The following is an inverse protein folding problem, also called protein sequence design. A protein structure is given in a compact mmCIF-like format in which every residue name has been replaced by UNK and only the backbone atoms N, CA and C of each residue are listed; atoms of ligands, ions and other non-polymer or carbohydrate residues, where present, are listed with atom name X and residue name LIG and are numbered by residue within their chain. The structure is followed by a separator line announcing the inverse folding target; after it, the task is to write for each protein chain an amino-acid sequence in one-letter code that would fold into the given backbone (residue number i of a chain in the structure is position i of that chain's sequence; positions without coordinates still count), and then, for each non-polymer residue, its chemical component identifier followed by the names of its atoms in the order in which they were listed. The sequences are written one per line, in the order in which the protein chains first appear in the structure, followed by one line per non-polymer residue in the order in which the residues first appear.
data_IF_273610116985
#
_entry.id   IF_273610116985
#
_cell.length_a   1.000
_cell.length_b   1.000
_cell.length_c   1.000
_cell.angle_alpha   90.00
_cell.angle_beta   90.00
_cell.angle_gamma   90.00
#
_symmetry.space_group_name_H-M   'P 1'
#
loop_
_entity.id
_entity.type
_entity.pdbx_description
1 polymer ?
#
# COMPACT_ATOMS: atom_id res chain seq x y z
N UNK A 1 44.76 -2.38 -52.00
CA UNK A 1 43.31 -2.04 -53.07
C UNK A 1 42.28 -0.88 -53.40
N UNK A 2 41.62 -0.79 -53.88
CA UNK A 2 40.65 0.61 -54.41
C UNK A 2 39.81 0.53 -53.28
N UNK A 3 39.26 1.66 -52.76
CA UNK A 3 38.98 3.48 -53.44
C UNK A 3 38.56 3.91 -51.55
N UNK A 4 38.46 5.19 -51.40
CA UNK A 4 38.70 6.32 -52.49
C UNK A 4 39.02 7.72 -51.54
N UNK A 5 39.29 9.00 -51.89
CA UNK A 5 39.06 10.29 -51.25
C UNK A 5 37.77 11.01 -51.23
N UNK A 6 37.56 12.12 -50.17
CA UNK A 6 36.86 12.93 -49.77
C UNK A 6 36.31 13.83 -50.95
N UNK A 7 35.50 14.78 -50.50
CA UNK A 7 35.46 16.40 -50.49
C UNK A 7 34.55 16.36 -49.68
N UNK A 8 35.23 17.86 -49.21
CA UNK A 8 34.11 18.78 -47.92
C UNK A 8 33.45 19.78 -48.59
N UNK A 9 31.88 20.60 -47.92
CA UNK A 9 31.71 21.68 -48.40
C UNK A 9 30.62 22.10 -47.17
N UNK A 10 30.25 23.42 -46.73
CA UNK A 10 30.83 24.35 -45.83
C UNK A 10 29.85 24.82 -45.08
N UNK A 11 30.41 25.46 -44.14
CA UNK A 11 29.66 26.38 -42.98
C UNK A 11 28.74 27.57 -43.77
N UNK A 12 27.76 27.70 -43.26
CA UNK A 12 26.85 28.74 -43.62
C UNK A 12 26.00 29.29 -42.48
N UNK A 13 26.22 30.81 -41.83
CA UNK A 13 25.23 31.56 -41.35
C UNK A 13 24.73 32.47 -41.98
N UNK A 14 23.35 32.42 -40.84
CA UNK A 14 23.41 34.40 -41.21
C UNK A 14 22.36 34.32 -40.00
N UNK A 15 23.23 35.41 -39.30
CA UNK A 15 22.90 37.00 -38.86
C UNK A 15 21.07 37.26 -38.21
N UNK A 16 21.18 38.07 -36.79
CA UNK A 16 19.93 37.94 -36.78
C UNK A 16 19.69 39.87 -37.62
N UNK A 17 18.33 39.83 -38.05
CA UNK A 17 17.91 41.91 -37.44
C UNK A 17 17.23 41.99 -36.52
N UNK A 18 17.37 43.43 -36.02
CA UNK A 18 17.32 44.71 -34.89
C UNK A 18 15.73 44.92 -34.71
N UNK A 19 15.69 45.04 -33.50
CA UNK A 19 14.95 46.67 -33.11
C UNK A 19 13.52 46.86 -33.47
N UNK A 20 12.40 47.32 -32.35
CA UNK A 20 11.95 48.35 -31.70
C UNK A 20 10.38 48.54 -32.59
N UNK A 21 9.34 49.31 -31.81
CA UNK A 21 9.74 49.72 -30.66
C UNK A 21 8.12 49.88 -29.93
N UNK A 22 8.03 50.28 -28.47
CA UNK A 22 7.25 50.33 -27.47
C UNK A 22 6.58 51.51 -28.19
N UNK A 23 5.13 51.77 -27.42
CA UNK A 23 4.78 52.63 -27.33
C UNK A 23 2.78 52.43 -26.82
N UNK A 24 2.61 52.08 -25.35
CA UNK A 24 1.34 52.65 -25.05
C UNK A 24 1.27 52.43 -23.74
N UNK A 25 0.84 53.93 -22.69
CA UNK A 25 0.35 53.82 -21.53
C UNK A 25 -1.12 54.22 -21.07
N UNK A 26 -1.34 54.68 -19.96
CA UNK A 26 -2.11 54.09 -19.14
C UNK A 26 -3.18 54.94 -18.69
N UNK A 27 -5.07 54.33 -17.77
CA UNK A 27 -5.28 54.80 -17.21
C UNK A 27 -6.62 53.60 -16.25
N UNK A 28 -6.25 54.19 -15.00
CA UNK A 28 -6.99 55.16 -13.70
C UNK A 28 -8.66 54.08 -13.64
N UNK A 29 -8.44 53.39 -12.75
CA UNK A 29 -9.18 54.00 -11.43
C UNK A 29 -9.26 52.86 -10.24
N UNK A 30 -8.63 52.92 -9.41
CA UNK A 30 -9.44 53.49 -8.35
C UNK A 30 -10.58 52.68 -7.78
N UNK A 31 -10.95 52.98 -6.71
CA UNK A 31 -10.53 53.33 -5.35
C UNK A 31 -10.52 51.99 -3.79
N UNK A 32 -9.92 52.60 -3.56
CA UNK A 32 -10.23 52.15 -1.67
C UNK A 32 -11.23 52.19 -0.88
N UNK A 33 -11.54 51.48 -0.25
CA UNK A 33 -10.90 51.72 1.21
C UNK A 33 -11.59 50.77 2.03
N UNK A 34 -10.76 50.52 3.40
CA UNK A 34 -11.13 49.91 4.41
C UNK A 34 -11.83 50.49 5.94
N UNK A 35 -11.49 50.01 6.89
CA UNK A 35 -13.28 49.29 7.50
C UNK A 35 -13.10 50.30 8.50
N UNK A 36 -14.83 49.79 9.31
CA UNK A 36 -14.71 50.09 10.85
C UNK A 36 -15.60 49.14 11.86
N UNK A 37 -15.01 49.31 13.45
CA UNK A 37 -15.39 48.12 14.32
C UNK A 37 -16.13 49.47 15.42
N UNK A 38 -16.88 49.29 16.43
CA UNK A 38 -17.25 49.55 17.24
C UNK A 38 -18.56 50.73 17.53
N UNK A 39 -19.33 50.16 17.71
CA UNK A 39 -19.95 51.06 19.27
C UNK A 39 -20.54 49.88 20.05
N UNK A 40 -20.65 50.01 21.12
CA UNK A 40 -21.27 49.03 22.39
C UNK A 40 -22.27 50.41 23.15
N UNK A 41 -23.74 49.07 23.30
CA UNK A 41 -24.15 50.29 24.45
C UNK A 41 -24.99 48.79 25.30
N UNK A 42 -25.15 49.05 26.32
CA UNK A 42 -25.67 47.41 27.25
C UNK A 42 -27.25 48.42 27.82
N UNK A 43 -27.56 47.08 28.17
CA UNK A 43 -28.83 46.85 29.08
C UNK A 43 -29.54 46.28 28.57
N UNK A 44 -31.04 45.15 29.24
CA UNK A 44 -30.31 44.49 30.72
C UNK A 44 -30.89 43.46 30.60
N UNK A 45 -30.84 42.67 31.50
CA UNK A 45 -31.27 41.72 31.85
C UNK A 45 -32.42 40.85 31.74
N UNK A 46 -33.10 39.90 30.79
CA UNK A 46 -34.13 39.21 30.89
C UNK A 46 -33.81 37.06 31.23
N UNK A 47 -34.86 36.92 31.85
CA UNK A 47 -34.56 35.41 32.37
C UNK A 47 -34.56 34.37 31.40
N UNK A 48 -33.36 33.48 31.45
CA UNK A 48 -33.46 32.18 30.59
C UNK A 48 -34.53 30.94 30.40
N UNK A 49 -35.50 31.11 29.67
CA UNK A 49 -36.66 29.59 30.09
C UNK A 49 -35.46 29.12 29.10
N UNK A 50 -35.74 27.58 29.51
CA UNK A 50 -34.73 26.49 29.07
C UNK A 50 -35.22 26.14 27.29
N UNK A 51 -34.57 26.22 26.32
CA UNK A 51 -34.92 25.47 25.04
C UNK A 51 -35.27 24.50 25.18
N UNK A 52 -36.62 24.15 24.40
CA UNK A 52 -36.93 22.56 24.13
C UNK A 52 -35.95 22.45 23.02
N UNK A 53 -35.57 20.81 23.17
CA UNK A 53 -34.57 20.41 22.23
C UNK A 53 -35.40 19.45 21.08
N UNK A 54 -34.97 19.86 20.20
CA UNK A 54 -35.59 19.67 18.80
C UNK A 54 -36.04 17.85 18.62
N UNK A 55 -37.27 17.46 18.24
CA UNK A 55 -37.45 15.89 17.85
C UNK A 55 -36.38 15.03 17.49
N UNK A 56 -35.47 13.92 17.49
CA UNK A 56 -34.78 12.96 17.01
C UNK A 56 -35.22 13.08 15.71
N UNK A 57 -34.33 13.31 14.39
CA UNK A 57 -34.73 12.91 13.10
C UNK A 57 -34.90 11.68 13.03
N UNK A 58 -35.76 11.06 11.78
CA UNK A 58 -36.04 10.01 11.93
C UNK A 58 -35.10 9.31 10.94
N UNK A 59 -33.97 8.79 11.28
CA UNK A 59 -32.94 8.48 10.36
C UNK A 59 -33.78 7.09 9.49
N UNK A 60 -33.84 7.24 8.43
CA UNK A 60 -34.38 5.78 7.86
C UNK A 60 -33.61 4.15 7.82
N UNK A 61 -34.43 3.12 8.44
CA UNK A 61 -34.79 2.11 8.60
C UNK A 61 -33.58 1.55 7.55
N UNK A 62 -33.62 1.71 6.20
CA UNK A 62 -32.30 1.73 5.49
C UNK A 62 -30.95 1.94 5.82
N UNK A 63 -30.78 3.33 6.13
CA UNK A 63 -29.77 3.41 6.90
C UNK A 63 -28.91 3.03 8.49
N UNK A 64 -29.91 2.11 8.90
CA UNK A 64 -29.58 1.14 10.15
C UNK A 64 -29.28 0.29 9.37
N UNK A 65 -29.74 -0.44 8.60
CA UNK A 65 -29.32 -1.96 7.85
C UNK A 65 -27.85 -1.75 7.27
N UNK A 66 -27.61 -0.30 6.55
CA UNK A 66 -26.18 -0.53 6.58
C UNK A 66 -24.92 -0.05 7.57
N UNK A 67 -25.76 0.63 8.76
CA UNK A 67 -25.35 0.66 10.04
C UNK A 67 -24.30 -1.10 10.21
N UNK A 68 -25.54 -1.61 10.40
CA UNK A 68 -25.11 -3.04 10.93
C UNK A 68 -24.20 -3.86 9.93
N UNK A 69 -24.04 -3.47 8.60
CA UNK A 69 -23.46 -3.98 7.48
C UNK A 69 -21.51 -3.43 8.26
N UNK A 70 -21.78 -2.01 8.76
CA UNK A 70 -20.81 -0.87 8.74
C UNK A 70 -19.79 -1.63 9.92
N UNK A 71 -20.93 -1.94 10.95
CA UNK A 71 -20.18 -3.10 11.97
C UNK A 71 -19.33 -3.74 11.99
N UNK A 72 -20.19 -4.56 11.41
CA UNK A 72 -19.46 -6.40 11.06
C UNK A 72 -18.19 -5.89 10.25
N UNK A 73 -18.19 -5.00 9.29
CA UNK A 73 -16.50 -4.70 8.34
C UNK A 73 -16.13 -3.87 9.76
N UNK A 74 -15.88 -3.28 9.92
CA UNK A 74 -15.23 -2.68 11.31
C UNK A 74 -14.59 -3.28 11.88
N UNK A 75 -15.23 -3.70 13.02
CA UNK A 75 -14.82 -5.06 14.27
C UNK A 75 -14.73 -3.95 15.21
N UNK A 76 -15.50 -2.74 15.34
CA UNK A 76 -15.85 -1.98 16.12
C UNK A 76 -16.80 -2.76 17.46
N UNK A 77 -16.87 -2.48 18.98
CA UNK A 77 -17.64 -3.25 19.67
C UNK A 77 -18.88 -2.38 19.58
N UNK A 78 -20.29 -2.81 19.54
CA UNK A 78 -21.21 -2.07 19.84
C UNK A 78 -21.41 -2.32 21.53
N UNK A 79 -21.90 -1.46 22.50
CA UNK A 79 -22.15 -1.19 23.89
C UNK A 79 -23.72 -1.41 23.86
N UNK A 80 -24.59 -2.46 23.46
CA UNK A 80 -25.74 -2.55 24.11
C UNK A 80 -26.49 -1.61 24.54
N UNK A 81 -27.40 -1.02 24.90
CA UNK A 81 -28.65 -0.14 25.65
C UNK A 81 -29.16 -1.26 26.20
N UNK A 82 -28.73 -2.09 27.13
CA UNK A 82 -29.36 -3.18 27.97
C UNK A 82 -30.43 -2.69 28.61
N UNK A 83 -31.94 -3.03 28.48
CA UNK A 83 -32.63 -2.26 29.66
C UNK A 83 -32.74 -2.84 30.58
N UNK A 84 -32.32 -1.93 31.56
CA UNK A 84 -31.92 -2.28 32.90
C UNK A 84 -33.13 -2.76 33.71
N UNK A 85 -33.06 -3.95 34.47
CA UNK A 85 -34.10 -4.63 35.40
C UNK A 85 -32.89 -4.15 36.71
N UNK A 86 -33.15 -3.49 37.69
CA UNK A 86 -32.48 -3.50 38.58
C UNK A 86 -32.21 -4.68 39.59
N UNK A 87 -31.04 -5.21 40.08
CA UNK A 87 -31.18 -6.48 41.28
C UNK A 87 -29.46 -5.93 41.25
N UNK A 88 -29.15 -5.94 42.69
CA UNK A 88 -27.86 -5.38 43.58
C UNK A 88 -26.91 -7.00 43.22
N UNK A 89 -26.01 -7.01 43.30
CA UNK A 89 -24.65 -8.14 43.30
C UNK A 89 -24.42 -8.77 44.39
N UNK A 90 -24.10 -10.27 44.64
CA UNK A 90 -23.44 -10.60 46.04
C UNK A 90 -22.18 -9.70 46.06
N UNK A 91 -21.32 -10.17 47.38
CA UNK A 91 -20.51 -9.96 47.65
C UNK A 91 -19.04 -11.25 47.24
N UNK A 92 -18.31 -10.93 47.27
CA UNK A 92 -16.59 -11.46 46.53
C UNK A 92 -15.83 -12.16 47.63
N UNK A 93 -15.61 -13.53 47.67
CA UNK A 93 -14.78 -13.92 48.66
C UNK A 93 -13.29 -13.61 48.64
N UNK A 94 -12.33 -13.44 49.88
CA UNK A 94 -11.09 -13.20 49.53
C UNK A 94 -10.11 -13.84 49.81
N UNK A 95 -8.89 -13.98 49.02
CA UNK A 95 -7.57 -14.85 48.99
C UNK A 95 -7.26 -15.21 50.68
N UNK A 96 -6.39 -16.56 50.29
CA UNK A 96 -5.83 -17.08 51.29
C UNK A 96 -4.29 -16.57 51.80
N UNK A 97 -3.86 -16.52 53.14
CA UNK A 97 -2.28 -15.89 52.92
C UNK A 97 -1.30 -17.05 52.58
N UNK A 98 -0.76 -16.25 52.92
CA UNK A 98 1.53 -16.59 52.73
C UNK A 98 1.73 -17.02 54.07
N UNK A 99 3.54 -18.12 53.82
CA UNK A 99 3.61 -18.74 54.86
C UNK A 99 5.11 -18.73 54.36
N UNK A 100 5.95 -18.26 55.13
CA UNK A 100 7.41 -18.18 54.63
C UNK A 100 8.26 -19.73 55.80
N UNK A 101 9.65 -19.76 55.79
CA UNK A 101 11.03 -20.12 55.15
C UNK A 101 11.70 -21.56 56.24
N UNK A 102 12.66 -21.96 54.79
CA UNK A 102 13.09 -22.86 55.58
C UNK A 102 15.04 -22.32 55.09
N UNK A 103 16.06 -22.16 55.77
CA UNK A 103 16.95 -22.22 55.73
C UNK A 103 17.85 -23.41 56.26
N UNK A 104 18.71 -24.31 55.85
CA UNK A 104 19.98 -24.53 56.26
C UNK A 104 20.57 -25.14 55.88
N UNK A 105 22.11 -25.56 55.89
CA UNK A 105 22.94 -26.82 55.89
C UNK A 105 24.01 -26.99 54.60
N UNK A 106 24.93 -26.27 54.15
CA UNK A 106 26.09 -26.73 54.07
C UNK A 106 26.63 -27.94 53.88
N UNK A 107 27.63 -27.49 52.73
CA UNK A 107 29.25 -28.16 52.34
C UNK A 107 30.03 -29.42 53.67
N UNK A 108 30.69 -30.36 52.77
CA UNK A 108 31.55 -29.89 52.20
C UNK A 108 32.36 -30.90 51.24
N UNK A 109 32.77 -31.56 50.26
CA UNK A 109 34.16 -31.89 49.56
C UNK A 109 34.00 -33.22 48.89
N UNK A 110 34.89 -33.99 48.52
CA UNK A 110 35.85 -34.09 47.84
C UNK A 110 36.57 -34.01 45.91
N UNK A 111 37.41 -33.76 45.78
CA UNK A 111 38.04 -33.70 44.03
C UNK A 111 38.08 -35.00 43.75
N UNK A 112 38.01 -35.34 42.61
CA UNK A 112 38.52 -36.88 41.81
C UNK A 112 38.26 -36.87 40.52
N UNK A 113 39.30 -36.81 39.34
CA UNK A 113 39.06 -36.92 38.29
C UNK A 113 38.61 -38.04 37.66
N UNK A 114 38.50 -37.81 36.13
CA UNK A 114 38.10 -38.90 35.33
C UNK A 114 37.10 -38.62 34.06
N UNK A 115 38.05 -38.96 33.32
CA UNK A 115 37.78 -38.12 31.32
C UNK A 115 36.63 -39.19 30.94
N UNK A 116 36.49 -39.47 29.57
CA UNK A 116 35.45 -40.09 28.86
C UNK A 116 34.08 -40.79 29.02
N UNK A 117 33.22 -40.14 28.50
CA UNK A 117 32.08 -41.39 28.08
C UNK A 117 30.82 -40.85 27.05
N UNK A 118 30.64 -39.58 26.89
CA UNK A 118 29.04 -39.24 26.61
C UNK A 118 29.97 -38.19 25.67
N UNK A 119 29.01 -38.35 24.05
CA UNK A 119 27.75 -38.67 23.79
C UNK A 119 26.71 -37.88 23.70
N UNK A 120 26.28 -38.30 22.09
CA UNK A 120 25.51 -37.01 21.41
C UNK A 120 26.13 -35.18 21.45
N UNK A 121 27.37 -35.31 20.49
CA UNK A 121 27.18 -34.14 19.82
C UNK A 121 25.80 -34.14 18.62
N UNK A 122 25.18 -32.72 19.07
CA UNK A 122 23.99 -32.52 18.93
C UNK A 122 24.24 -32.03 17.35
N UNK A 123 24.82 -32.41 16.06
CA UNK A 123 24.88 -31.72 15.18
C UNK A 123 23.73 -31.39 14.23
N UNK A 124 22.74 -30.26 15.18
CA UNK A 124 22.57 -29.24 14.71
C UNK A 124 23.05 -27.77 13.99
N UNK A 125 23.90 -27.98 13.03
CA UNK A 125 24.80 -27.27 12.43
C UNK A 125 23.07 -26.42 11.90
N UNK A 126 22.99 -24.92 12.47
CA UNK A 126 21.67 -24.59 12.47
C UNK A 126 22.35 -23.82 10.68
N UNK A 127 21.84 -24.45 10.00
CA UNK A 127 22.18 -24.19 8.10
C UNK A 127 21.89 -22.40 8.27
N UNK A 128 23.41 -21.53 8.16
CA UNK A 128 23.63 -20.48 7.92
C UNK A 128 23.05 -19.71 6.93
N UNK A 129 21.86 -19.53 6.60
CA UNK A 129 21.02 -19.10 5.49
C UNK A 129 22.25 -17.85 4.49
N UNK A 130 22.17 -18.09 3.49
CA UNK A 130 22.96 -17.32 2.61
C UNK A 130 22.59 -15.82 2.50
N UNK A 131 23.50 -14.62 2.65
CA UNK A 131 23.06 -13.20 2.43
C UNK A 131 23.15 -12.89 1.41
N UNK A 132 22.09 -11.41 1.24
CA UNK A 132 22.03 -11.26 0.04
C UNK A 132 21.47 -9.44 0.86
N UNK A 133 22.75 -8.91 0.04
CA UNK A 133 22.92 -7.63 0.36
C UNK A 133 21.97 -6.38 -0.65
N UNK A 134 21.48 -5.73 -0.32
CA UNK A 134 20.91 -4.50 -1.45
C UNK A 134 21.30 -3.30 -0.82
N UNK A 135 22.23 -2.80 -1.76
CA UNK A 135 22.58 -1.34 -1.42
C UNK A 135 21.52 -0.25 -2.48
N UNK A 136 21.62 0.98 -1.66
CA UNK A 136 20.80 1.67 -2.96
C UNK A 136 21.20 3.38 -2.02
N UNK A 137 21.40 4.28 -3.11
CA UNK A 137 21.53 5.79 -2.52
C UNK A 137 20.62 6.62 -2.54
N UNK A 138 19.28 5.87 -2.39
CA UNK A 138 18.28 6.74 -2.02
C UNK A 138 17.42 4.60 -1.50
N UNK A 139 16.41 4.50 -1.44
CA UNK A 139 15.10 3.97 -0.43
C UNK A 139 15.21 2.22 -0.51
N UNK A 140 15.94 1.83 -1.55
CA UNK A 140 16.41 0.51 -1.77
C UNK A 140 15.35 -0.38 -2.07
N UNK A 141 13.84 0.07 -1.88
CA UNK A 141 12.36 -0.67 -2.41
C UNK A 141 12.81 -1.10 -4.14
N UNK A 142 13.51 -0.25 -4.86
CA UNK A 142 13.60 -0.99 -6.39
C UNK A 142 14.44 -2.44 -6.27
N UNK A 143 15.44 -2.36 -5.82
CA UNK A 143 16.46 -3.45 -5.53
C UNK A 143 15.31 -4.85 -4.85
N UNK A 144 14.82 -4.35 -3.74
CA UNK A 144 14.31 -5.34 -2.68
C UNK A 144 13.21 -6.34 -3.76
N UNK A 145 12.35 -5.19 -4.42
CA UNK A 145 10.93 -5.51 -4.82
C UNK A 145 11.79 -6.57 -6.56
N UNK A 146 12.87 -6.42 -6.70
CA UNK A 146 13.54 -6.58 -7.80
C UNK A 146 14.02 -8.16 -7.17
N UNK A 147 14.82 -8.53 -6.04
CA UNK A 147 15.40 -9.50 -5.34
C UNK A 147 14.05 -10.28 -4.62
N UNK A 148 13.27 -10.05 -4.75
CA UNK A 148 11.80 -10.60 -3.74
C UNK A 148 11.03 -11.37 -5.39
N UNK A 149 11.03 -10.27 -6.54
CA UNK A 149 10.40 -11.29 -7.68
C UNK A 149 11.64 -11.99 -8.21
N UNK A 150 12.93 -12.12 -7.56
CA UNK A 150 13.91 -13.15 -8.66
C UNK A 150 13.89 -13.97 -7.73
N UNK A 151 13.79 -14.20 -6.00
CA UNK A 151 13.59 -15.46 -5.24
C UNK A 151 12.50 -16.31 -4.91
N UNK A 152 11.42 -15.92 -5.98
CA UNK A 152 10.13 -16.54 -6.82
C UNK A 152 10.18 -17.48 -7.55
N UNK A 153 11.49 -17.47 -8.15
CA UNK A 153 11.95 -18.92 -9.05
C UNK A 153 12.98 -19.89 -8.07
N UNK A 154 12.51 -19.56 -7.21
CA UNK A 154 13.39 -20.57 -5.69
C UNK A 154 12.30 -21.11 -4.60
N UNK A 155 11.14 -20.69 -5.09
CA UNK A 155 9.81 -21.05 -4.01
C UNK A 155 10.49 -22.75 -3.78
N UNK A 156 10.32 -23.62 -4.58
CA UNK A 156 10.94 -24.73 -4.41
C UNK A 156 11.93 -25.55 -3.24
N UNK A 157 12.76 -24.53 -3.43
CA UNK A 157 13.90 -24.85 -2.73
C UNK A 157 13.95 -24.13 -1.34
N UNK A 158 13.60 -23.11 -0.90
CA UNK A 158 12.91 -22.52 -0.16
C UNK A 158 11.88 -22.41 1.07
N UNK A 159 10.71 -23.29 0.38
CA UNK A 159 10.04 -24.05 1.32
C UNK A 159 10.38 -25.33 2.18
N UNK A 160 10.91 -25.98 0.87
CA UNK A 160 11.97 -27.07 2.12
C UNK A 160 12.77 -26.72 2.52
N UNK A 161 13.13 -25.49 2.97
CA UNK A 161 14.49 -24.68 3.79
C UNK A 161 15.46 -25.34 3.05
N UNK A 162 15.84 -25.69 2.15
CA UNK A 162 16.97 -26.64 1.10
C UNK A 162 18.30 -25.64 1.17
N UNK A 163 17.73 -24.53 1.10
CA UNK A 163 18.58 -22.97 0.25
C UNK A 163 17.94 -21.58 1.33
N UNK A 164 18.32 -21.64 2.49
CA UNK A 164 17.83 -20.31 3.37
C UNK A 164 18.63 -19.22 3.18
N UNK A 165 17.77 -18.23 2.95
CA UNK A 165 17.84 -16.78 2.19
C UNK A 165 17.98 -15.55 3.41
N UNK A 166 18.40 -14.96 3.73
CA UNK A 166 18.80 -13.75 4.33
C UNK A 166 18.92 -12.39 3.34
N UNK A 167 18.19 -11.38 3.55
CA UNK A 167 17.91 -10.11 2.76
C UNK A 167 18.28 -8.85 3.92
N UNK A 168 19.22 -8.16 3.53
CA UNK A 168 20.13 -6.88 4.25
C UNK A 168 20.15 -5.62 3.00
N UNK A 169 18.99 -4.70 3.64
CA UNK A 169 18.24 -3.54 2.82
C UNK A 169 19.42 -2.58 3.38
N UNK A 170 20.36 -1.96 3.22
CA UNK A 170 21.07 -0.63 2.92
C UNK A 170 20.57 0.36 2.14
N UNK A 171 19.82 1.61 2.45
CA UNK A 171 19.00 3.06 1.94
C UNK A 171 19.86 3.94 2.24
N UNK A 172 20.29 4.94 1.71
CA UNK A 172 20.76 6.17 1.68
C UNK A 172 22.41 6.33 2.01
N UNK A 173 22.82 5.01 0.82
CA UNK A 173 24.08 4.77 0.45
C UNK A 173 24.77 6.11 -0.54
N UNK A 174 25.06 7.14 -0.08
CA UNK A 174 25.73 8.62 -0.96
C UNK A 174 27.17 8.74 -0.72
N UNK A 175 27.64 7.67 -0.05
CA UNK A 175 29.43 7.97 0.11
C UNK A 175 30.40 6.52 0.12
N UNK A 176 31.38 6.92 -0.21
CA UNK A 176 32.51 5.81 -0.90
C UNK A 176 32.96 5.20 0.54
N UNK A 177 32.73 5.56 1.71
CA UNK A 177 33.46 5.24 3.01
C UNK A 177 32.38 4.14 3.23
N UNK A 178 31.18 4.18 3.49
CA UNK A 178 29.91 3.50 3.98
C UNK A 178 29.87 2.67 2.94
N UNK A 179 30.08 2.51 1.46
CA UNK A 179 29.72 1.61 0.49
C UNK A 179 30.58 0.73 1.01
N UNK A 180 32.00 1.12 1.17
CA UNK A 180 33.00 -0.03 1.77
C UNK A 180 33.07 -0.34 2.59
N UNK A 181 32.69 -0.03 3.35
CA UNK A 181 32.03 -0.80 4.90
C UNK A 181 31.08 -1.95 4.40
N UNK A 182 30.33 -1.51 4.21
CA UNK A 182 29.17 -2.80 3.47
C UNK A 182 29.71 -3.69 2.66
N UNK A 183 30.42 -3.76 1.39
CA UNK A 183 31.12 -4.17 0.75
C UNK A 183 32.20 -5.37 1.54
N UNK A 184 33.13 -4.83 3.15
CA UNK A 184 34.11 -5.25 3.80
C UNK A 184 33.31 -6.46 4.96
N UNK A 185 31.71 -5.79 4.93
CA UNK A 185 30.85 -7.11 5.77
C UNK A 185 30.33 -8.19 4.64
N UNK A 186 30.08 -7.85 3.76
CA UNK A 186 29.89 -8.87 2.72
C UNK A 186 30.34 -9.56 2.22
N UNK A 187 31.69 -9.28 2.55
CA UNK A 187 32.91 -10.53 2.31
C UNK A 187 32.77 -11.22 3.39
N UNK A 188 32.95 -10.77 4.45
CA UNK A 188 33.15 -11.66 5.90
C UNK A 188 31.76 -12.85 5.71
N UNK A 189 30.78 -12.34 5.42
CA UNK A 189 29.36 -12.90 4.99
C UNK A 189 28.97 -13.98 4.08
N UNK A 190 29.82 -13.54 3.29
CA UNK A 190 30.20 -14.67 1.71
C UNK A 190 28.84 -13.56 1.34
N UNK A 191 28.58 -13.04 1.45
CA UNK A 191 26.96 -12.20 0.74
C UNK A 191 27.30 -11.79 -0.52
N UNK A 192 25.88 -11.81 -1.21
CA UNK A 192 25.57 -11.59 -2.84
C UNK A 192 25.41 -10.08 -2.01
N UNK A 193 26.25 -8.93 -3.01
CA UNK A 193 25.67 -7.85 -3.58
C UNK A 193 24.84 -7.02 -4.53
N UNK A 194 23.37 -6.61 -4.22
CA UNK A 194 22.60 -6.49 -5.32
C UNK A 194 22.53 -4.86 -5.20
N UNK A 195 22.80 -3.70 -6.20
CA UNK A 195 23.04 -2.72 -5.54
C UNK A 195 22.22 -1.82 -7.02
N UNK A 196 21.49 -0.66 -6.63
CA UNK A 196 21.08 0.56 -7.78
C UNK A 196 21.75 1.80 -6.85
N UNK A 197 22.90 2.19 -8.03
CA UNK A 197 23.49 3.46 -7.65
C UNK A 197 23.12 4.15 -8.74
N UNK A 198 22.56 5.40 -8.79
CA UNK A 198 22.51 6.29 -10.05
C UNK A 198 23.88 6.99 -10.47
N UNK A 199 24.88 7.44 -9.23
CA UNK A 199 25.88 7.84 -9.69
C UNK A 199 27.24 7.03 -10.20
N UNK A 200 27.81 7.20 -11.22
CA UNK A 200 28.06 6.41 -12.24
C UNK A 200 29.54 5.91 -11.36
N UNK A 201 30.51 6.92 -10.73
CA UNK A 201 31.91 6.72 -10.24
C UNK A 201 31.46 5.72 -9.22
N UNK A 202 30.13 6.14 -7.86
CA UNK A 202 29.84 5.14 -6.65
C UNK A 202 29.82 3.73 -7.26
N UNK A 203 28.57 3.51 -8.70
CA UNK A 203 28.84 2.11 -8.83
C UNK A 203 29.62 1.55 -9.91
N UNK A 204 30.52 2.19 -10.40
CA UNK A 204 32.26 1.71 -10.90
C UNK A 204 33.26 1.17 -9.99
N UNK A 205 32.83 2.21 -8.43
CA UNK A 205 33.92 1.78 -7.04
C UNK A 205 32.79 0.54 -6.45
N UNK A 206 32.04 0.88 -6.48
CA UNK A 206 31.66 -0.49 -5.64
C UNK A 206 31.85 -1.45 -6.56
N UNK A 207 31.52 -1.95 -7.98
CA UNK A 207 32.26 -3.27 -8.75
C UNK A 207 33.55 -3.71 -8.80
N UNK A 208 34.67 -2.77 -8.82
CA UNK A 208 35.93 -2.59 -8.41
C UNK A 208 36.18 -3.21 -7.37
N UNK A 209 35.60 -2.26 -5.85
CA UNK A 209 35.96 -2.90 -4.93
C UNK A 209 35.29 -3.85 -4.50
N UNK A 210 34.28 -4.67 -4.96
CA UNK A 210 33.32 -6.09 -4.93
C UNK A 210 34.45 -7.01 -5.36
N UNK A 211 34.86 -6.63 -6.66
CA UNK A 211 36.15 -7.70 -7.38
C UNK A 211 37.09 -7.72 -6.57
N UNK A 212 37.75 -6.73 -5.91
CA UNK A 212 39.19 -6.58 -4.87
C UNK A 212 38.62 -7.54 -3.83
N UNK A 213 37.56 -7.55 -2.82
CA UNK A 213 37.03 -8.30 -1.62
C UNK A 213 36.73 -9.94 -2.07
N UNK A 214 36.56 -10.14 -3.00
CA UNK A 214 36.02 -11.66 -3.98
C UNK A 214 34.17 -11.28 -3.70
N UNK A 215 33.43 -10.33 -3.49
CA UNK A 215 32.15 -11.00 -3.14
C UNK A 215 31.52 -10.25 -4.70
N UNK A 216 30.48 -11.41 -4.59
CA UNK A 216 29.98 -11.17 -5.93
C UNK A 216 28.68 -10.27 -5.97
N UNK A 217 28.52 -9.64 -7.07
CA UNK A 217 28.07 -8.66 -7.11
C UNK A 217 27.28 -7.96 -8.50
N UNK A 218 26.27 -7.34 -8.74
CA UNK A 218 25.03 -6.79 -9.96
C UNK A 218 24.64 -5.72 -9.53
N UNK A 219 24.68 -4.69 -10.14
CA UNK A 219 23.77 -3.85 -10.56
C UNK A 219 22.55 -3.57 -11.18
N UNK A 220 21.34 -4.16 -10.56
CA UNK A 220 20.33 -4.44 -11.10
C UNK A 220 19.39 -3.40 -11.91
N UNK A 221 19.63 -2.20 -11.67
CA UNK A 221 19.16 -0.82 -12.62
C UNK A 221 19.94 -0.24 -13.92
N UNK A 222 21.40 -0.23 -13.88
CA UNK A 222 22.32 0.34 -14.47
C UNK A 222 21.52 -0.72 -16.40
N UNK A 223 21.70 -1.87 -16.61
CA UNK A 223 20.91 -1.60 -18.24
C UNK A 223 20.28 -1.43 -18.57
N UNK A 224 18.69 -1.13 -17.61
CA UNK A 224 17.83 -0.62 -17.64
C UNK A 224 17.51 0.96 -18.26
N UNK A 225 18.74 1.60 -17.43
CA UNK A 225 18.76 3.01 -17.53
C UNK A 225 19.61 3.26 -18.78
N UNK A 226 20.64 2.43 -18.99
CA UNK A 226 21.42 2.37 -20.21
C UNK A 226 20.05 2.52 -21.77
N UNK A 227 19.53 1.24 -21.71
CA UNK A 227 18.71 1.06 -22.74
C UNK A 227 17.21 2.43 -22.46
N UNK A 228 17.11 2.79 -21.71
CA UNK A 228 16.62 3.72 -21.83
C UNK A 228 17.09 5.12 -22.18
N UNK A 229 18.51 5.40 -22.09
CA UNK A 229 18.98 6.53 -22.15
C UNK A 229 19.27 6.28 -23.85
N UNK A 230 19.43 5.45 -24.61
CA UNK A 230 19.98 5.05 -26.09
C UNK A 230 18.60 4.65 -27.04
N UNK A 231 16.98 4.66 -25.69
CA UNK A 231 16.03 5.00 -26.63
C UNK A 231 15.96 6.21 -26.78
N UNK A 232 15.84 7.08 -25.62
CA UNK A 232 15.68 8.32 -26.01
C UNK A 232 16.36 9.35 -26.24
N UNK A 233 18.25 9.09 -26.69
CA UNK A 233 18.90 9.95 -27.08
C UNK A 233 19.44 10.95 -26.19
N UNK A 234 19.28 10.78 -24.77
CA UNK A 234 20.05 11.51 -23.50
C UNK A 234 20.28 10.82 -22.46
N UNK A 235 21.69 10.91 -21.87
CA UNK A 235 22.23 10.56 -21.56
C UNK A 235 21.36 10.69 -19.69
N UNK A 236 21.52 9.47 -18.88
CA UNK A 236 21.01 9.97 -17.53
C UNK A 236 21.67 10.80 -16.79
N UNK A 237 20.91 11.32 -15.96
CA UNK A 237 21.55 12.27 -14.80
C UNK A 237 22.38 12.26 -14.29
N UNK A 238 22.55 11.16 -13.67
CA UNK A 238 23.79 10.32 -12.43
C UNK A 238 23.45 10.84 -10.69
N UNK A 239 22.42 11.62 -10.44
CA UNK A 239 21.66 12.12 -9.90
C UNK A 239 20.91 10.87 -8.93
N UNK A 240 21.16 10.68 -7.33
CA UNK A 240 20.16 10.10 -6.58
C UNK A 240 18.78 10.68 -6.85
N UNK A 241 17.89 10.08 -6.21
CA UNK A 241 16.22 10.59 -6.18
C UNK A 241 16.82 11.21 -4.78
N UNK A 242 17.55 11.01 -3.69
CA UNK A 242 17.29 11.18 -2.24
C UNK A 242 18.52 12.99 -2.29
N UNK A 243 18.82 13.29 -3.82
CA UNK A 243 19.55 14.89 -3.78
C UNK A 243 18.59 15.66 -3.51
N UNK A 244 19.07 17.06 -3.06
CA UNK A 244 18.26 18.12 -2.52
C UNK A 244 17.67 18.67 -4.08
N UNK A 245 16.35 18.74 -3.94
CA UNK A 245 15.64 19.41 -5.07
C UNK A 245 14.68 18.57 -5.48
N UNK A 246 14.62 17.64 -5.19
CA UNK A 246 14.21 16.28 -6.40
C UNK A 246 12.24 16.98 -5.64
N UNK A 247 11.67 17.72 -6.97
CA UNK A 247 10.23 17.86 -7.03
C UNK A 247 9.27 17.16 -6.76
N UNK A 248 7.83 16.50 -6.18
CA UNK A 248 7.14 15.92 -5.98
C UNK A 248 6.14 16.66 -6.98
N UNK A 249 6.04 14.98 -7.83
CA UNK A 249 5.44 15.20 -9.05
C UNK A 249 3.78 15.54 -9.16
N UNK A 250 3.33 16.00 -9.73
CA UNK A 250 1.65 15.87 -10.44
C UNK A 250 1.26 14.23 -9.73
N UNK A 251 1.73 13.82 -10.06
CA UNK A 251 1.23 12.04 -10.21
C UNK A 251 1.43 11.78 -8.82
N UNK A 252 2.09 12.01 -7.57
CA UNK A 252 2.36 12.25 -6.44
C UNK A 252 1.18 12.51 -5.76
N UNK A 253 0.47 14.13 -6.12
CA UNK A 253 -0.53 14.53 -5.09
C UNK A 253 -1.78 14.00 -5.96
N UNK A 254 -1.66 13.25 -6.99
CA UNK A 254 -3.25 12.41 -7.61
C UNK A 254 -2.74 11.18 -6.82
N UNK A 255 -2.08 10.55 -5.93
CA UNK A 255 -1.76 9.39 -5.58
C UNK A 255 -2.65 9.70 -3.91
N UNK A 256 -1.93 10.53 -3.74
CA UNK A 256 -2.34 10.75 -2.50
C UNK A 256 -4.00 11.53 -2.58
N UNK A 257 -4.79 12.24 -3.80
CA UNK A 257 -6.03 12.05 -3.57
C UNK A 257 -6.63 11.02 -3.99
N UNK A 258 -6.01 10.30 -4.57
CA UNK A 258 -6.90 8.79 -4.46
C UNK A 258 -7.23 8.19 -3.66
N UNK A 259 -5.67 7.83 -2.72
CA UNK A 259 -5.75 7.71 -0.92
C UNK A 259 -6.67 8.02 -0.02
N UNK A 260 -6.88 8.96 -0.12
CA UNK A 260 -7.90 10.03 1.12
C UNK A 260 -9.33 9.38 0.31
N UNK A 261 -9.74 9.61 -1.05
CA UNK A 261 -10.86 9.48 -1.94
C UNK A 261 -11.35 8.48 -1.14
N UNK A 262 -10.48 6.88 -1.45
CA UNK A 262 -10.74 5.85 -1.11
C UNK A 262 -11.22 5.29 0.10
N UNK A 263 -10.09 5.95 1.28
CA UNK A 263 -10.34 5.66 3.19
C UNK A 263 -11.42 6.31 2.89
N UNK A 264 -11.64 7.73 2.80
CA UNK A 264 -13.37 8.10 3.24
C UNK A 264 -14.36 7.61 2.42
N UNK A 265 -14.57 6.80 0.93
CA UNK A 265 -15.54 5.67 0.91
C UNK A 265 -15.56 4.10 1.30
N UNK A 266 -14.49 3.76 2.28
CA UNK A 266 -14.57 2.20 2.73
C UNK A 266 -15.27 2.63 3.88
N UNK A 267 -14.93 3.41 4.97
CA UNK A 267 -15.79 3.69 6.29
C UNK A 267 -16.75 3.71 5.71
N UNK A 268 -17.22 4.36 4.75
CA UNK A 268 -18.97 4.69 4.67
C UNK A 268 -19.48 5.41 3.26
N UNK A 269 -19.29 4.25 2.21
CA UNK A 269 -19.78 5.01 0.89
C UNK A 269 -20.80 5.78 1.10
N UNK A 270 -21.01 6.67 0.49
CA UNK A 270 -22.07 7.47 0.16
C UNK A 270 -22.49 7.55 -1.60
N UNK A 271 -23.59 7.22 -1.68
CA UNK A 271 -24.07 6.55 -3.44
C UNK A 271 -24.01 8.12 -3.66
N UNK A 272 -23.46 9.35 -3.30
CA UNK A 272 -22.86 10.36 -4.11
C UNK A 272 -21.69 10.55 -4.72
N UNK A 273 -20.68 9.57 -3.82
CA UNK A 273 -19.65 9.70 -4.81
C UNK A 273 -19.10 8.24 -5.28
N UNK A 274 -19.85 7.82 -5.44
CA UNK A 274 -19.98 6.20 -6.77
C UNK A 274 -19.71 7.03 -8.54
N UNK A 275 -19.67 8.21 -8.56
CA UNK A 275 -19.99 9.03 -9.56
C UNK A 275 -18.21 9.72 -10.01
N UNK A 276 -17.76 9.61 -8.85
CA UNK A 276 -16.52 10.41 -8.72
C UNK A 276 -15.25 9.46 -8.12
N UNK A 277 -15.59 7.77 -8.34
CA UNK A 277 -14.60 6.48 -8.35
C UNK A 277 -14.21 6.44 -9.54
N UNK A 278 -13.00 5.92 -9.77
CA UNK A 278 -12.29 5.70 -11.02
C UNK A 278 -12.89 3.93 -11.14
N UNK A 279 -12.80 3.64 -10.23
CA UNK A 279 -13.03 1.96 -10.10
C UNK A 279 -13.78 1.42 -8.94
N UNK A 280 -14.98 1.11 -8.94
CA UNK A 280 -15.88 0.50 -7.93
C UNK A 280 -15.89 -0.67 -7.77
N UNK A 281 -15.46 -1.63 -6.52
CA UNK A 281 -15.43 -2.97 -6.10
C UNK A 281 -16.96 -3.43 -5.54
N UNK A 282 -17.23 -4.11 -6.06
CA UNK A 282 -18.52 -5.11 -5.78
C UNK A 282 -18.67 -6.05 -5.29
N UNK A 283 -19.18 -6.65 -4.36
CA UNK A 283 -19.02 -8.17 -3.60
C UNK A 283 -19.28 -8.39 -2.33
N UNK A 284 -19.26 -9.65 -2.04
CA UNK A 284 -20.04 -10.41 -0.55
C UNK A 284 -19.18 -9.54 0.50
N UNK A 285 -18.66 -9.84 1.94
CA UNK A 285 -18.28 -9.68 2.88
C UNK A 285 -16.68 -10.46 2.53
N UNK A 286 -15.67 -10.12 2.69
CA UNK A 286 -14.54 -11.21 2.56
C UNK A 286 -13.67 -11.05 1.76
N UNK A 287 -14.24 -10.37 0.28
CA UNK A 287 -13.47 -10.75 -1.03
C UNK A 287 -12.16 -9.87 -1.09
N UNK A 288 -11.50 -9.28 -0.07
CA UNK A 288 -10.22 -9.03 -0.32
C UNK A 288 -10.48 -7.09 -0.45
N UNK A 289 -11.98 -6.78 -0.69
CA UNK A 289 -12.00 -5.03 -1.14
C UNK A 289 -10.92 -4.13 -0.66
N UNK A 290 -11.58 -4.10 1.08
CA UNK A 290 -10.71 -3.14 1.52
C UNK A 290 -8.88 -3.01 1.08
N UNK A 291 -8.48 -4.12 1.08
CA UNK A 291 -6.98 -4.39 0.80
C UNK A 291 -6.91 -3.94 -0.50
N UNK A 292 -7.79 -4.27 -1.30
CA UNK A 292 -7.38 -4.37 -2.51
C UNK A 292 -7.68 -2.41 -3.59
N UNK A 293 -9.05 -1.64 -2.62
CA UNK A 293 -9.05 -0.93 -3.18
C UNK A 293 -7.92 0.11 -2.63
N UNK A 294 -7.54 -0.30 -1.38
CA UNK A 294 -6.06 0.82 -0.55
C UNK A 294 -4.71 0.82 -1.55
N UNK A 295 -5.01 -0.74 -2.29
CA UNK A 295 -3.55 -1.16 -2.87
C UNK A 295 -3.85 -0.76 -4.79
N UNK A 296 -4.79 -0.37 -5.27
CA UNK A 296 -5.22 0.76 -6.23
C UNK A 296 -5.56 1.62 -6.15
N UNK A 297 -5.62 2.88 -4.97
CA UNK A 297 -5.38 3.79 -4.78
C UNK A 297 -3.78 4.22 -4.75
N UNK A 298 -3.28 3.33 -3.93
CA UNK A 298 -1.73 3.78 -4.10
C UNK A 298 -1.29 3.41 -5.40
N UNK A 299 -2.04 3.42 -6.34
CA UNK A 299 -1.40 3.36 -7.90
C UNK A 299 -2.27 4.76 -8.53
N UNK A 300 -2.70 5.49 -8.17
CA UNK A 300 -3.55 6.81 -8.08
C UNK A 300 -4.98 6.42 -8.93
N UNK A 301 -5.58 5.25 -8.39
CA UNK A 301 -7.09 5.28 -9.04
C UNK A 301 -7.94 5.43 -7.40
N UNK A 302 -9.09 6.56 -7.97
CA UNK A 302 -10.33 6.64 -6.94
C UNK A 302 -10.95 5.43 -6.75
N UNK A 303 -10.95 4.69 -5.90
CA UNK A 303 -11.99 3.28 -5.57
C UNK A 303 -13.12 3.57 -4.89
N UNK A 304 -14.34 2.94 -4.73
CA UNK A 304 -15.09 2.62 -3.83
C UNK A 304 -15.81 1.41 -3.79
N UNK A 305 -16.22 1.03 -2.70
CA UNK A 305 -16.47 -0.62 -2.12
C UNK A 305 -17.67 -0.68 -1.95
N UNK A 306 -18.32 -0.97 -2.79
CA UNK A 306 -19.76 -1.57 -2.29
C UNK A 306 -19.98 -2.98 -2.02
N UNK A 307 -20.84 -3.28 -0.89
CA UNK A 307 -20.91 -4.68 -0.26
C UNK A 307 -22.37 -5.17 -0.79
N UNK A 308 -22.21 -6.19 -0.98
CA UNK A 308 -23.24 -7.23 -1.27
C UNK A 308 -23.89 -7.72 0.23
N UNK A 309 -24.57 -7.53 0.58
CA UNK A 309 -25.47 -8.18 1.85
C UNK A 309 -26.82 -8.56 1.62
N UNK A 310 -27.31 -9.40 1.92
CA UNK A 310 -28.68 -10.31 1.69
C UNK A 310 -29.56 -9.32 2.80
N UNK A 311 -30.77 -9.02 1.64
CA UNK A 311 -32.00 -8.03 2.66
C UNK A 311 -31.49 -6.83 2.22
N UNK A 312 -29.89 -6.42 1.79
CA UNK A 312 -29.84 -5.31 1.81
C UNK A 312 -29.64 -5.06 0.37
N UNK A 313 -30.86 -3.61 -0.19
CA UNK A 313 -30.54 -3.31 -1.14
C UNK A 313 -29.51 -2.33 -1.78
N UNK A 314 -28.70 -2.80 -3.09
CA UNK A 314 -27.15 -2.22 -3.31
C UNK A 314 -28.35 -0.79 -3.78
N UNK A 315 -27.50 0.69 -3.83
CA UNK A 315 -27.97 2.02 -3.83
C UNK A 315 -27.86 2.03 -5.38
N UNK A 316 -29.46 2.65 -5.37
CA UNK A 316 -29.88 3.28 -6.93
C UNK A 316 -28.71 3.76 -7.55
N UNK A 317 -27.94 4.58 -7.33
CA UNK A 317 -26.51 5.50 -8.13
C UNK A 317 -25.90 4.87 -8.15
N UNK A 318 -25.32 2.89 -8.13
CA UNK A 318 -24.46 2.19 -8.63
C UNK A 318 -25.15 1.71 -9.57
N UNK A 319 -26.40 1.54 -10.10
CA UNK A 319 -26.73 1.54 -11.48
C UNK A 319 -27.15 2.37 -12.30
N UNK A 320 -26.62 3.81 -11.80
CA UNK A 320 -26.25 5.33 -12.89
C UNK A 320 -25.32 5.56 -13.65
N UNK A 321 -24.57 5.18 -12.50
CA UNK A 321 -22.71 6.02 -13.10
C UNK A 321 -22.60 4.93 -14.54
N UNK A 322 -21.56 5.25 -14.92
CA UNK A 322 -20.59 4.33 -16.17
C UNK A 322 -20.72 2.84 -15.66
N UNK A 323 -20.90 1.69 -16.04
CA UNK A 323 -21.03 0.62 -15.49
C UNK A 323 -19.49 -0.30 -15.97
N UNK A 324 -19.20 0.25 -17.06
CA UNK A 324 -17.71 0.03 -17.51
C UNK A 324 -16.83 0.06 -15.96
N UNK A 325 -16.99 0.81 -15.19
CA UNK A 325 -16.07 0.62 -13.93
C UNK A 325 -16.20 -0.17 -13.06
N UNK A 326 -17.20 -0.54 -13.01
CA UNK A 326 -17.56 -1.99 -11.83
C UNK A 326 -17.07 -2.78 -11.92
N UNK A 327 -16.93 -3.80 -11.02
CA UNK A 327 -16.20 -4.80 -10.72
C UNK A 327 -16.79 -5.60 -9.69
N UNK A 328 -17.24 -6.53 -9.94
CA UNK A 328 -17.73 -7.69 -8.92
C UNK A 328 -16.36 -8.54 -8.39
N UNK A 329 -16.12 -9.13 -7.12
CA UNK A 329 -15.51 -9.76 -6.37
C UNK A 329 -15.93 -10.99 -5.88
N UNK A 330 -15.96 -12.27 -6.64
CA UNK A 330 -16.53 -13.37 -5.84
C UNK A 330 -15.37 -14.03 -5.59
N UNK A 331 -15.51 -15.27 -4.49
CA UNK A 331 -14.70 -16.12 -3.96
C UNK A 331 -15.31 -17.55 -3.70
N UNK A 332 -14.34 -18.55 -3.80
CA UNK A 332 -14.57 -20.02 -3.16
C UNK A 332 -15.52 -19.95 -2.20
N UNK A 333 -16.85 -20.86 -1.87
CA UNK A 333 -17.00 -20.59 -0.41
C UNK A 333 -16.30 -21.80 0.98
N UNK A 334 -15.67 -22.18 0.43
CA UNK A 334 -14.71 -22.83 1.82
C UNK A 334 -13.76 -21.50 1.62
N UNK A 335 -12.75 -21.35 1.20
CA UNK A 335 -11.92 -20.16 1.17
C UNK A 335 -12.71 -19.03 2.13
N UNK A 336 -13.99 -18.66 1.49
CA UNK A 336 -14.75 -17.86 2.17
C UNK A 336 -14.95 -17.98 3.63
N UNK A 337 -15.38 -19.42 3.99
CA UNK A 337 -15.78 -19.59 5.12
C UNK A 337 -14.48 -19.92 6.37
N UNK A 338 -13.67 -19.99 5.77
CA UNK A 338 -12.35 -20.16 6.71
C UNK A 338 -11.71 -18.68 6.50
N UNK A 339 -11.78 -17.58 5.92
CA UNK A 339 -11.11 -16.30 6.66
C UNK A 339 -12.43 -15.56 7.38
N UNK A 340 -13.90 -15.93 7.15
CA UNK A 340 -14.48 -15.93 8.68
C UNK A 340 -14.69 -16.32 9.77
N UNK A 341 -14.39 -17.67 9.70
CA UNK A 341 -14.12 -18.40 11.16
C UNK A 341 -12.74 -17.81 11.70
N UNK A 342 -11.27 -17.28 10.93
CA UNK A 342 -10.49 -17.14 11.39
C UNK A 342 -10.91 -15.51 12.21
N UNK A 343 -11.26 -14.63 11.53
CA UNK A 343 -11.95 -13.15 12.08
C UNK A 343 -13.08 -13.23 13.54
N UNK A 344 -13.86 -14.23 12.82
CA UNK A 344 -14.61 -14.24 13.88
C UNK A 344 -14.10 -14.94 15.39
N UNK A 345 -12.58 -15.70 15.50
CA UNK A 345 -11.73 -15.78 16.60
C UNK A 345 -11.27 -14.57 16.83
N UNK A 346 -10.77 -14.05 16.13
CA UNK A 346 -10.33 -12.58 16.38
C UNK A 346 -11.44 -11.64 17.04
N UNK A 347 -12.14 -11.41 16.56
CA UNK A 347 -13.28 -10.46 17.54
C UNK A 347 -13.84 -10.73 18.10
N UNK A 348 -13.71 -12.04 18.87
CA UNK A 348 -14.67 -12.50 19.85
C UNK A 348 -16.24 -12.68 20.02
N UNK A 349 -16.54 -12.32 18.97
CA UNK A 349 -18.12 -12.34 18.94
C UNK A 349 -18.96 -13.21 19.65
N UNK A 350 -19.99 -13.57 20.09
CA UNK A 350 -20.97 -14.58 20.78
C UNK A 350 -21.26 -15.32 19.90
N UNK A 351 -21.81 -16.67 20.57
CA UNK A 351 -21.77 -17.78 20.01
C UNK A 351 -22.85 -17.82 18.55
N UNK A 352 -23.80 -17.15 19.00
CA UNK A 352 -25.46 -16.67 17.90
C UNK A 352 -24.87 -16.39 16.65
N UNK A 353 -23.55 -15.12 16.86
CA UNK A 353 -23.42 -14.32 15.96
C UNK A 353 -22.03 -15.18 14.84
N UNK A 354 -21.51 -15.91 15.64
CA UNK A 354 -20.66 -16.53 15.13
C UNK A 354 -21.41 -17.92 13.72
N UNK A 355 -22.28 -18.53 14.44
CA UNK A 355 -23.21 -19.07 13.10
C UNK A 355 -23.61 -19.05 12.37
N UNK A 356 -24.56 -17.90 12.39
CA UNK A 356 -25.13 -17.34 10.78
C UNK A 356 -24.14 -16.79 9.73
N UNK A 357 -22.44 -15.99 10.47
CA UNK A 357 -21.66 -15.01 9.78
C UNK A 357 -20.92 -16.21 9.16
N UNK A 358 -20.70 -17.17 9.96
CA UNK A 358 -19.48 -18.38 9.20
C UNK A 358 -20.43 -20.18 9.16
N UNK A 359 -21.22 -20.24 9.07
CA UNK A 359 -21.58 -21.29 8.33
C UNK A 359 -21.66 -21.40 6.94
N UNK A 360 -22.06 -22.97 6.27
CA UNK A 360 -21.19 -22.96 5.00
C UNK A 360 -22.87 -22.61 4.41
N UNK A 361 -23.85 -22.78 4.65
CA UNK A 361 -24.88 -23.11 4.20
C UNK A 361 -25.08 -21.27 3.88
N UNK A 362 -25.36 -20.39 4.81
CA UNK A 362 -25.22 -18.98 4.74
C UNK A 362 -24.03 -18.42 3.48
N UNK A 363 -23.01 -18.90 4.11
CA UNK A 363 -22.19 -18.24 3.02
C UNK A 363 -22.50 -18.48 1.66
N UNK A 364 -23.41 -19.64 1.74
CA UNK A 364 -23.58 -20.11 -0.01
C UNK A 364 -24.77 -19.39 -0.60
N UNK A 365 -25.59 -18.95 0.45
CA UNK A 365 -26.27 -18.17 0.35
C UNK A 365 -26.19 -16.75 -0.46
N UNK A 366 -25.51 -15.91 0.55
CA UNK A 366 -24.76 -14.94 0.08
C UNK A 366 -23.93 -14.84 -1.20
N UNK A 367 -23.21 -15.70 -1.70
CA UNK A 367 -22.66 -15.86 -2.81
C UNK A 367 -23.77 -16.48 -3.62
N UNK A 368 -24.26 -17.09 -3.35
CA UNK A 368 -25.95 -16.99 -4.57
C UNK A 368 -26.85 -15.93 -4.99
N UNK A 369 -26.78 -15.14 -3.93
CA UNK A 369 -27.38 -13.52 -3.82
C UNK A 369 -26.31 -12.70 -4.79
N UNK A 370 -25.12 -12.79 -4.46
CA UNK A 370 -24.16 -12.32 -5.12
C UNK A 370 -24.09 -12.24 -6.89
N UNK A 371 -24.11 -13.85 -7.04
CA UNK A 371 -24.00 -13.96 -8.58
C UNK A 371 -25.75 -13.63 -9.50
N UNK A 372 -26.65 -13.62 -8.49
CA UNK A 372 -27.99 -13.20 -8.98
C UNK A 372 -27.72 -11.66 -9.26
N UNK A 373 -26.97 -10.84 -8.66
CA UNK A 373 -26.82 -9.49 -9.05
C UNK A 373 -25.91 -9.32 -10.01
N UNK A 374 -24.81 -10.06 -10.05
CA UNK A 374 -23.73 -10.28 -11.27
C UNK A 374 -24.47 -10.37 -12.70
N UNK A 375 -25.01 -11.91 -12.75
CA UNK A 375 -25.93 -12.53 -13.75
C UNK A 375 -26.83 -10.94 -14.22
N UNK A 376 -27.62 -10.21 -13.88
CA UNK A 376 -28.52 -8.81 -13.96
C UNK A 376 -27.80 -7.78 -14.40
N UNK A 377 -26.34 -8.00 -13.98
CA UNK A 377 -25.31 -6.93 -14.77
C UNK A 377 -23.92 -7.33 -15.79
N UNK A 378 -24.53 -7.75 -16.48
CA UNK A 378 -23.37 -8.57 -17.86
C UNK A 378 -22.49 -7.86 -17.88
N UNK A 379 -22.37 -6.36 -17.62
CA UNK A 379 -21.14 -5.22 -18.18
C UNK A 379 -19.81 -5.55 -17.13
N UNK A 380 -20.47 -6.00 -15.57
CA UNK A 380 -19.74 -6.16 -14.83
C UNK A 380 -18.75 -7.35 -15.02
N UNK A 381 -16.92 -7.05 -15.03
CA UNK A 381 -16.37 -8.23 -14.68
C UNK A 381 -16.20 -9.07 -13.27
N UNK A 382 -16.49 -9.86 -12.94
CA UNK A 382 -16.79 -10.70 -12.05
C UNK A 382 -15.47 -11.71 -11.91
N UNK A 383 -14.35 -10.96 -11.11
CA UNK A 383 -13.13 -11.83 -10.29
C UNK A 383 -13.28 -12.34 -9.68
N UNK A 384 -12.67 -13.97 -9.85
CA UNK A 384 -12.88 -14.73 -8.47
C UNK A 384 -11.05 -14.30 -7.64
N UNK A 385 -11.09 -14.12 -6.22
CA UNK A 385 -10.04 -13.89 -5.76
C UNK A 385 -9.15 -15.06 -4.66
N UNK A 386 -10.12 -16.27 -4.93
CA UNK A 386 -9.41 -16.91 -4.07
C UNK A 386 -8.39 -17.24 -4.59
N UNK A 387 -7.18 -17.59 -3.73
CA UNK A 387 -5.74 -17.66 -3.35
C UNK A 387 -5.15 -16.94 -4.41
N UNK A 388 -5.18 -15.95 -4.96
CA UNK A 388 -5.00 -14.73 -5.68
C UNK A 388 -4.05 -13.43 -4.87
N UNK A 389 -3.14 -13.02 -4.81
CA UNK A 389 -2.71 -12.31 -4.57
C UNK A 389 -3.16 -10.71 -5.06
N UNK A 390 -3.33 -9.57 -3.99
CA UNK A 390 -3.58 -8.26 -4.24
C UNK A 390 -3.22 -8.02 -5.31
N UNK A 391 -2.23 -7.54 -5.40
CA UNK A 391 -1.04 -7.24 -6.40
C UNK A 391 -1.79 -7.56 -8.09
N UNK A 392 -2.30 -9.29 -8.21
CA UNK A 392 -2.62 -9.87 -9.27
C UNK A 392 -4.14 -9.13 -9.32
N UNK A 393 -4.88 -9.50 -8.45
CA UNK A 393 -6.02 -8.85 -8.48
C UNK A 393 -6.35 -7.27 -8.81
N UNK A 394 -5.40 -6.60 -8.69
CA UNK A 394 -5.10 -5.19 -9.05
C UNK A 394 -4.80 -5.30 -10.69
N UNK A 395 -4.04 -6.18 -10.80
CA UNK A 395 -3.25 -5.91 -12.32
C UNK A 395 -4.64 -6.14 -13.16
N UNK A 396 -5.64 -7.86 -12.90
CA UNK A 396 -6.72 -7.70 -13.84
C UNK A 396 -7.55 -6.29 -13.62
N UNK A 397 -7.81 -5.96 -12.62
CA UNK A 397 -8.82 -4.99 -12.62
C UNK A 397 -8.37 -3.99 -13.74
N UNK A 398 -7.12 -3.05 -13.50
CA UNK A 398 -6.70 -2.05 -13.81
C UNK A 398 -6.50 -2.24 -15.09
N UNK A 399 -5.82 -3.85 -16.21
CA UNK A 399 -6.19 -4.14 -16.96
C UNK A 399 -7.38 -3.70 -17.95
N UNK A 400 -8.75 -4.28 -17.47
CA UNK A 400 -9.70 -4.23 -17.43
C UNK A 400 -10.51 -2.97 -17.66
N UNK A 401 -10.01 -1.92 -16.87
CA UNK A 401 -10.55 -0.91 -17.40
C UNK A 401 -9.93 0.15 -17.97
N UNK A 402 -8.39 -0.14 -18.32
CA UNK A 402 -7.74 0.63 -19.11
C UNK A 402 -8.54 0.16 -20.56
N UNK A 403 -8.13 -1.61 -20.91
CA UNK A 403 -8.40 -1.75 -22.28
C UNK A 403 -10.08 -1.03 -22.35
N UNK A 404 -11.23 -0.99 -21.79
CA UNK A 404 -12.39 -0.33 -22.08
C UNK A 404 -12.40 1.20 -22.39
N UNK A 405 -11.18 1.91 -21.85
CA UNK A 405 -10.87 3.36 -21.99
C UNK A 405 -10.32 3.30 -22.94
N UNK A 406 -9.51 2.41 -23.16
CA UNK A 406 -8.62 3.02 -24.65
C UNK A 406 -9.14 1.57 -25.63
N UNK A 407 -9.60 2.02 -26.34
CA UNK A 407 -10.56 0.83 -27.62
C UNK A 407 -8.69 0.48 -28.19
N UNK A 408 -7.89 -0.36 -28.02
CA UNK A 408 -6.53 -0.59 -28.88
C UNK A 408 -6.59 -1.75 -29.28
N UNK A 409 -6.01 -2.08 -30.52
CA UNK A 409 -5.14 -3.22 -31.51
C UNK A 409 -4.66 -3.96 -30.22
N UNK A 410 -4.24 -3.41 -29.41
CA UNK A 410 -3.20 -4.48 -28.12
C UNK A 410 -3.38 -4.20 -27.02
N UNK A 411 -4.57 -4.75 -26.21
CA UNK A 411 -4.62 -4.09 -24.92
C UNK A 411 -3.66 -4.14 -23.86
N UNK A 412 -3.33 -2.50 -23.22
CA UNK A 412 -2.68 -2.35 -22.55
C UNK A 412 -2.63 -1.40 -21.41
N UNK A 413 -1.60 -1.48 -20.40
CA UNK A 413 -1.69 -0.08 -19.46
C UNK A 413 -0.77 0.88 -19.98
N UNK A 414 -1.54 2.29 -20.47
CA UNK A 414 -0.70 3.13 -20.99
C UNK A 414 -0.53 4.43 -19.34
N UNK A 415 0.80 4.57 -19.23
CA UNK A 415 1.31 5.89 -18.69
C UNK A 415 1.92 6.84 -19.58
N UNK A 416 1.84 8.50 -19.61
CA UNK A 416 2.34 9.30 -20.18
C UNK A 416 3.36 10.10 -19.16
N UNK A 417 4.11 10.04 -19.09
CA UNK A 417 5.68 10.85 -18.18
C UNK A 417 5.74 12.13 -18.69
N UNK A 418 5.24 12.96 -18.51
CA UNK A 418 5.57 14.64 -18.99
C UNK A 418 6.41 15.60 -17.75
N UNK A 419 7.57 15.37 -17.72
CA UNK A 419 8.23 16.29 -17.07
C UNK A 419 8.11 17.95 -17.53
N UNK A 420 7.28 18.52 -16.52
CA UNK A 420 7.21 19.77 -17.04
C UNK A 420 8.30 20.87 -16.32
N UNK A 421 9.23 20.89 -17.22
CA UNK A 421 10.03 21.78 -17.55
C UNK A 421 9.67 23.35 -16.85
N UNK A 422 9.31 23.32 -15.54
CA UNK A 422 8.54 24.89 -15.22
C UNK A 422 10.03 25.75 -15.48
N UNK A 423 9.85 26.67 -16.29
CA UNK A 423 10.26 28.33 -16.38
C UNK A 423 9.51 28.49 -14.38
N UNK A 424 10.23 28.23 -13.54
CA UNK A 424 9.80 29.56 -12.83
C UNK A 424 11.21 30.57 -12.99
N UNK A 425 10.63 31.74 -13.62
CA UNK A 425 10.77 33.25 -13.09
C UNK A 425 10.12 33.87 -11.81
#
# INVERSE_FOLDING_TARGET
MLQSSLPAVPLLLPRHPSSFPATWSPRHNSKSRSPRSCLVQEEPDRAVEPEREPPPRRVSTQLNRWSRARSIRSGRRIDWPALRKKTAPPPSPAPPPSSPPSEASVRPSVAGEGTEGDGEDDESELMEGKAIYMVSDGTGWTAEHSVNAALGQFEHCLVDRICPVNTHLFSGVEDMDRLMEIIKQAAKEGALLLYTLADPDMAEYAKQACKVWGVPSADILRPITEAIATHLGVAPSGIPRGAAGAPLTAEYFKRIEAIDFTIKQDDGAKPQNLDRAHIVLVGVSRTGKTPLSIYLAQKGYKVANVPIVMGVDLPKTLFEINQEKIFGLTINPVILQTIRKARAKSLGFGSEMRSNYSEMDHVREELEYANKIFTQNPTWPVIEVTGKAIEETAAIVVRMYHDRRQKCLMPRISKRFVVFSGNMR
#
